data_IF_503712106633
#
_entry.id   IF_503712106633
#
_cell.length_a   1.000
_cell.length_b   1.000
_cell.length_c   1.000
_cell.angle_alpha   90.00
_cell.angle_beta   90.00
_cell.angle_gamma   90.00
#
_symmetry.space_group_name_H-M   'P 1'
#
loop_
_entity.id
_entity.type
_entity.pdbx_description
1 polymer ?
#
# COMPACT_ATOMS: atom_id res chain seq x y z
N UNK A 1 -13.45 6.51 -20.57
CA UNK A 1 -13.02 7.79 -20.30
C UNK A 1 -11.43 7.66 -20.95
N UNK A 2 -10.98 7.41 -21.34
CA UNK A 2 -9.55 7.24 -22.55
C UNK A 2 -8.48 7.00 -21.31
N UNK A 3 -8.40 7.67 -20.31
CA UNK A 3 -7.22 7.32 -19.44
C UNK A 3 -7.60 6.79 -18.56
N UNK A 4 -8.95 6.30 -18.37
CA UNK A 4 -9.14 4.97 -17.50
C UNK A 4 -8.34 3.69 -17.73
N UNK A 5 -8.25 3.38 -18.84
CA UNK A 5 -7.90 1.93 -19.17
C UNK A 5 -6.41 1.98 -18.88
N UNK A 6 -5.39 2.91 -19.32
CA UNK A 6 -4.37 3.44 -19.12
C UNK A 6 -3.56 4.57 -19.46
N UNK A 7 -2.99 5.10 -18.68
CA UNK A 7 -2.06 6.37 -19.01
C UNK A 7 -1.74 6.79 -19.97
N UNK A 8 -1.05 5.61 -20.56
CA UNK A 8 -0.10 5.59 -21.59
C UNK A 8 -1.10 5.95 -23.16
N UNK A 9 -2.71 5.89 -23.01
CA UNK A 9 -3.53 6.61 -24.11
C UNK A 9 -3.74 8.61 -24.02
N UNK A 10 -3.11 8.60 -22.90
CA UNK A 10 -3.12 10.07 -22.44
C UNK A 10 -2.36 10.76 -23.47
N UNK A 11 -1.20 9.77 -24.20
CA UNK A 11 -0.24 10.18 -24.83
C UNK A 11 -0.73 11.39 -26.34
N UNK A 12 -1.25 10.87 -26.79
CA UNK A 12 -2.02 11.35 -27.94
C UNK A 12 -2.71 12.28 -27.35
N UNK A 13 -3.41 12.33 -26.95
CA UNK A 13 -4.05 13.91 -26.60
C UNK A 13 -3.24 15.22 -25.92
N UNK A 14 -2.49 14.39 -25.40
CA UNK A 14 -1.25 15.78 -24.99
C UNK A 14 -0.61 16.01 -25.64
N UNK A 15 -0.43 15.87 -27.15
CA UNK A 15 0.30 15.92 -28.41
C UNK A 15 -0.76 16.58 -29.22
N UNK A 16 -2.13 16.88 -29.11
CA UNK A 16 -2.99 17.36 -29.36
C UNK A 16 -2.78 19.03 -29.56
N UNK A 17 -1.87 19.64 -28.35
CA UNK A 17 -1.80 21.25 -28.05
C UNK A 17 -2.35 20.98 -26.44
N UNK A 18 -2.59 22.78 -26.64
CA UNK A 18 -3.33 23.86 -25.27
C UNK A 18 -4.57 22.75 -24.79
N UNK A 19 -5.30 22.94 -25.47
CA UNK A 19 -6.45 22.21 -25.20
C UNK A 19 -6.68 20.63 -25.14
N UNK A 20 -5.98 19.85 -25.37
CA UNK A 20 -5.91 18.02 -25.34
C UNK A 20 -4.99 18.34 -23.77
N UNK A 21 -3.79 19.35 -23.66
CA UNK A 21 -2.95 19.37 -21.77
C UNK A 21 -3.91 19.46 -20.97
N UNK A 22 -5.20 20.55 -21.77
CA UNK A 22 -6.26 21.05 -20.23
C UNK A 22 -6.87 19.73 -19.99
N UNK A 23 -7.49 19.09 -21.02
CA UNK A 23 -8.19 17.81 -20.46
C UNK A 23 -8.07 17.30 -19.56
N UNK A 24 -6.29 16.22 -20.36
CA UNK A 24 -5.69 15.99 -19.86
C UNK A 24 -5.46 15.93 -18.09
N UNK A 25 -5.25 17.47 -17.67
CA UNK A 25 -5.21 17.61 -16.81
C UNK A 25 -6.60 17.92 -15.83
N UNK A 26 -7.61 17.51 -16.03
CA UNK A 26 -8.98 17.97 -15.73
C UNK A 26 -8.89 17.19 -14.47
N UNK A 27 -9.33 17.84 -12.82
CA UNK A 27 -9.78 16.72 -11.81
C UNK A 27 -10.23 15.37 -12.07
N UNK A 28 -11.34 15.36 -12.62
CA UNK A 28 -12.21 14.51 -12.76
C UNK A 28 -11.69 13.16 -13.91
N UNK A 29 -10.82 13.77 -14.75
CA UNK A 29 -9.76 12.61 -15.54
C UNK A 29 -8.98 12.07 -14.84
N UNK A 30 -7.84 13.09 -13.89
CA UNK A 30 -7.08 12.48 -13.61
C UNK A 30 -7.50 11.30 -12.14
N UNK A 31 -8.29 11.84 -11.46
CA UNK A 31 -9.33 11.03 -10.48
C UNK A 31 -9.61 9.66 -10.81
N UNK A 32 -9.81 9.47 -12.07
CA UNK A 32 -10.05 8.32 -12.44
C UNK A 32 -9.15 7.60 -13.57
N UNK A 33 -8.10 8.33 -13.78
CA UNK A 33 -7.08 7.77 -14.57
C UNK A 33 -6.23 6.37 -14.33
N UNK A 34 -5.96 5.57 -14.72
CA UNK A 34 -5.33 4.23 -14.70
C UNK A 34 -3.63 4.32 -14.52
N UNK A 35 -3.45 4.80 -13.19
CA UNK A 35 -2.03 5.05 -12.93
C UNK A 35 -0.90 4.10 -12.77
N UNK A 36 -1.74 2.71 -12.77
CA UNK A 36 -1.06 0.73 -12.53
C UNK A 36 0.41 0.72 -13.59
N UNK A 37 0.09 0.92 -14.77
CA UNK A 37 0.97 0.50 -15.69
C UNK A 37 1.68 1.91 -15.43
N UNK A 38 2.33 2.98 -15.24
CA UNK A 38 3.16 3.67 -14.95
C UNK A 38 4.02 3.16 -13.32
N UNK A 39 3.05 2.24 -12.30
CA UNK A 39 3.92 2.12 -11.22
C UNK A 39 4.66 0.21 -12.03
N UNK A 40 3.95 -0.35 -12.54
CA UNK A 40 4.49 -1.86 -13.51
C UNK A 40 5.44 -1.65 -13.49
N UNK A 41 5.19 -0.49 -14.66
CA UNK A 41 6.28 -1.07 -15.89
C UNK A 41 7.46 0.64 -16.19
N UNK A 42 7.89 1.98 -14.87
CA UNK A 42 8.30 2.73 -15.15
C UNK A 42 8.26 3.27 -13.56
N UNK A 43 8.30 2.38 -12.52
CA UNK A 43 8.42 2.88 -10.89
C UNK A 43 9.35 4.01 -10.70
N UNK A 44 10.63 4.01 -11.12
CA UNK A 44 11.48 5.12 -11.25
C UNK A 44 11.08 6.36 -11.46
N UNK A 45 10.03 6.27 -12.45
CA UNK A 45 9.87 7.47 -13.50
C UNK A 45 8.89 7.91 -12.42
N UNK A 46 7.75 7.64 -11.64
CA UNK A 46 7.02 8.27 -10.73
C UNK A 46 7.37 8.16 -9.39
N UNK A 47 8.95 8.25 -9.11
CA UNK A 47 9.81 8.56 -7.98
C UNK A 47 10.52 9.89 -8.16
N UNK A 48 11.12 10.27 -7.08
CA UNK A 48 11.80 11.93 -7.08
C UNK A 48 12.62 12.02 -8.17
N UNK A 49 12.50 12.88 -9.22
CA UNK A 49 13.31 13.10 -10.24
C UNK A 49 12.51 12.16 -11.43
N UNK A 50 11.72 11.47 -11.13
CA UNK A 50 11.21 10.67 -12.38
C UNK A 50 10.62 11.93 -13.65
N UNK A 51 10.23 11.32 -14.34
CA UNK A 51 9.44 12.10 -15.83
C UNK A 51 8.03 12.01 -15.77
N UNK A 52 7.50 11.07 -15.00
CA UNK A 52 6.25 10.86 -14.56
C UNK A 52 5.58 11.59 -13.14
N UNK A 53 6.61 12.19 -12.51
CA UNK A 53 5.94 12.42 -11.09
C UNK A 53 5.31 13.56 -10.52
N UNK A 54 5.80 14.78 -11.84
CA UNK A 54 4.69 15.83 -11.60
C UNK A 54 3.44 15.71 -11.97
N UNK A 55 2.93 14.74 -13.17
CA UNK A 55 1.71 13.84 -13.43
C UNK A 55 0.90 13.08 -12.33
N UNK A 56 1.73 12.00 -11.67
CA UNK A 56 1.18 11.01 -11.00
C UNK A 56 0.70 12.25 -9.34
N UNK A 57 2.06 13.10 -9.30
CA UNK A 57 0.88 13.53 -7.44
C UNK A 57 -0.07 14.74 -8.03
N UNK A 58 -0.33 15.24 -9.31
CA UNK A 58 -1.58 15.81 -9.92
C UNK A 58 -2.48 14.78 -9.80
N UNK A 59 -2.67 13.61 -10.24
CA UNK A 59 -3.70 12.36 -9.68
C UNK A 59 -3.77 12.27 -8.48
N UNK A 60 -2.89 12.05 -7.22
CA UNK A 60 -2.92 11.72 -5.73
C UNK A 60 -3.39 13.11 -5.76
N UNK A 61 -3.45 14.27 -5.94
CA UNK A 61 -3.85 15.88 -5.57
C UNK A 61 -5.76 15.76 -5.60
N UNK A 62 -5.44 14.92 -7.11
CA UNK A 62 -7.02 14.83 -7.47
C UNK A 62 -7.74 13.89 -6.89
N UNK A 63 -7.51 13.49 -5.56
CA UNK A 63 -8.16 11.96 -5.01
C UNK A 63 -8.36 10.45 -5.76
N UNK A 64 -7.29 9.86 -6.91
CA UNK A 64 -7.26 8.78 -7.66
C UNK A 64 -7.01 7.80 -6.53
N UNK A 65 -7.36 7.04 -5.90
CA UNK A 65 -7.44 5.67 -4.97
C UNK A 65 -6.23 5.35 -5.07
N UNK A 66 -5.95 4.62 -6.19
CA UNK A 66 -4.64 4.07 -6.44
C UNK A 66 -2.99 5.13 -6.86
N UNK A 67 -3.59 6.00 -7.06
CA UNK A 67 -2.48 6.88 -7.14
C UNK A 67 -1.52 6.98 -5.48
N UNK A 68 -2.43 7.75 -4.91
CA UNK A 68 -2.65 7.67 -3.20
C UNK A 68 -2.21 6.40 -2.76
N UNK A 69 -2.54 5.52 -2.62
CA UNK A 69 -2.17 4.17 -2.46
C UNK A 69 -0.52 4.14 -2.71
N UNK A 70 -0.17 4.01 -3.86
CA UNK A 70 1.20 3.89 -4.52
C UNK A 70 2.40 4.86 -3.51
N UNK A 71 1.59 6.52 -3.80
CA UNK A 71 2.46 7.39 -2.99
C UNK A 71 2.62 6.99 -1.93
N UNK A 72 1.60 6.35 -0.99
CA UNK A 72 1.83 6.33 0.53
C UNK A 72 2.55 5.01 0.93
N UNK A 73 2.73 3.79 0.04
CA UNK A 73 3.95 3.11 0.04
C UNK A 73 5.13 3.80 -0.61
N UNK A 74 5.38 4.65 -1.13
CA UNK A 74 6.65 5.33 -1.65
C UNK A 74 6.82 6.29 -0.51
N UNK A 75 5.84 7.06 0.54
CA UNK A 75 6.39 8.01 1.79
C UNK A 75 6.95 7.10 2.63
N UNK A 76 6.36 6.01 2.85
CA UNK A 76 6.66 5.09 3.63
C UNK A 76 8.33 4.32 3.79
N UNK A 77 9.04 4.23 2.45
CA UNK A 77 10.01 4.09 2.69
C UNK A 77 11.34 5.17 2.84
N UNK A 78 10.45 6.86 1.91
CA UNK A 78 11.47 7.70 1.95
C UNK A 78 11.29 8.81 3.10
N UNK A 79 9.96 8.99 3.78
CA UNK A 79 10.28 10.10 4.70
C UNK A 79 9.37 8.91 5.67
N UNK A 80 8.97 7.99 6.00
CA UNK A 80 8.22 7.25 7.22
C UNK A 80 6.55 6.85 7.02
N UNK A 81 7.03 5.77 8.04
CA UNK A 81 5.19 5.01 8.03
C UNK A 81 4.16 6.43 8.62
N UNK A 82 4.84 6.80 8.92
CA UNK A 82 3.61 7.89 9.67
C UNK A 82 3.26 8.68 8.61
N UNK A 83 4.17 9.44 7.79
CA UNK A 83 3.43 10.38 6.73
C UNK A 83 2.95 9.29 6.03
N UNK A 84 3.38 7.89 5.27
CA UNK A 84 2.42 7.17 4.72
C UNK A 84 1.59 6.82 5.44
N UNK A 85 1.04 6.74 6.50
CA UNK A 85 -0.78 6.80 7.17
C UNK A 85 -1.29 7.64 7.09
N UNK A 86 -0.68 9.00 6.75
CA UNK A 86 -1.34 10.22 6.64
C UNK A 86 -1.79 10.25 4.70
N UNK A 87 -0.95 9.85 4.25
CA UNK A 87 -1.38 10.07 2.83
C UNK A 87 -2.38 9.11 2.51
N UNK A 88 -2.39 7.82 3.23
CA UNK A 88 -3.55 7.00 2.65
C UNK A 88 -4.68 6.89 3.50
N UNK A 89 -4.71 7.97 4.26
CA UNK A 89 -6.05 8.03 5.26
C UNK A 89 -7.22 7.96 4.52
N UNK A 90 -7.59 9.11 3.14
CA UNK A 90 -8.85 9.34 2.62
C UNK A 90 -9.06 8.35 2.07
N UNK A 91 -8.53 6.99 1.72
CA UNK A 91 -8.97 5.58 1.20
C UNK A 91 -9.41 5.09 2.09
N UNK A 92 -9.03 5.15 3.56
CA UNK A 92 -9.55 4.08 4.76
C UNK A 92 -10.98 4.81 5.08
N UNK A 93 -12.13 3.77 5.46
CA UNK A 93 -11.43 1.88 4.73
C UNK A 93 -12.04 1.58 3.41
N UNK A 94 -12.27 2.22 2.84
CA UNK A 94 -13.41 1.81 1.43
C UNK A 94 -12.33 1.37 0.59
N UNK A 95 -10.57 1.44 0.57
CA UNK A 95 -9.74 0.94 -0.49
C UNK A 95 -9.37 -0.27 0.80
N UNK A 96 -9.57 -1.54 -0.15
CA UNK A 96 -8.92 -2.92 1.29
C UNK A 96 -7.47 -2.51 1.22
N UNK A 97 -6.44 -2.39 0.02
CA UNK A 97 -4.88 -2.36 0.19
C UNK A 97 -4.35 -1.19 1.13
N UNK A 98 -4.94 0.17 0.85
CA UNK A 98 -4.62 1.11 2.02
C UNK A 98 -4.96 0.56 3.18
N UNK A 99 -6.10 0.09 3.61
CA UNK A 99 -6.55 -0.05 4.76
C UNK A 99 -5.81 -1.09 5.72
N UNK A 100 -5.71 -2.63 4.99
CA UNK A 100 -4.61 -3.12 5.25
C UNK A 100 -3.19 -2.39 5.64
N UNK A 101 -2.57 -1.73 4.30
CA UNK A 101 -0.92 -1.18 4.76
C UNK A 101 -1.00 -0.21 5.85
N UNK A 102 -2.07 0.55 6.09
CA UNK A 102 -2.46 1.00 6.94
C UNK A 102 -2.18 0.52 8.97
N UNK A 103 -3.38 -0.43 8.43
CA UNK A 103 -3.70 -1.46 9.62
C UNK A 103 -1.76 -1.93 10.34
N UNK A 104 -1.12 -2.14 9.43
CA UNK A 104 0.52 -3.12 9.22
C UNK A 104 1.11 -1.71 9.63
N UNK A 105 1.18 -0.67 9.20
CA UNK A 105 2.22 0.44 9.63
C UNK A 105 1.73 1.15 11.25
N UNK A 106 0.31 0.62 11.40
CA UNK A 106 0.26 0.88 13.16
C UNK A 106 1.12 -0.03 13.85
N UNK A 107 1.01 -1.35 13.56
CA UNK A 107 2.19 -2.48 13.92
C UNK A 107 3.09 -1.94 14.05
N UNK A 108 3.88 -1.43 13.07
CA UNK A 108 5.33 -0.88 12.78
C UNK A 108 5.62 -0.09 13.97
N UNK A 109 5.12 1.07 13.98
CA UNK A 109 5.47 1.88 15.31
C UNK A 109 4.62 1.65 16.43
N UNK A 110 4.46 0.41 17.11
CA UNK A 110 3.86 0.00 18.03
C UNK A 110 2.67 0.37 18.23
N UNK A 111 1.82 0.93 17.64
CA UNK A 111 0.38 1.43 18.32
C UNK A 111 -0.80 0.47 17.74
N UNK A 112 -0.48 -0.62 18.07
CA UNK A 112 -1.41 -1.78 18.50
C UNK A 112 -2.99 -1.71 18.62
N UNK A 113 -3.04 -0.64 19.57
CA UNK A 113 -4.86 -0.40 19.17
C UNK A 113 -5.43 0.30 18.28
N UNK A 114 -4.70 1.01 17.84
CA UNK A 114 -4.94 1.54 16.27
C UNK A 114 -4.89 0.71 14.91
N UNK A 115 -4.47 -0.39 14.89
CA UNK A 115 -3.49 -1.78 13.91
C UNK A 115 -4.77 -2.49 14.37
N UNK A 116 -5.39 -3.15 16.17
CA UNK A 116 -6.33 -3.81 15.93
C UNK A 116 -7.68 -3.12 15.89
N UNK A 117 -8.03 -2.01 15.58
CA UNK A 117 -9.59 -1.35 15.11
C UNK A 117 -9.49 -1.19 14.03
N UNK A 118 -8.47 -1.17 13.06
CA UNK A 118 -8.43 -1.06 11.60
C UNK A 118 -8.31 -2.20 11.17
N UNK A 119 -7.66 -3.21 11.52
CA UNK A 119 -8.04 -4.53 11.27
C UNK A 119 -9.25 -5.46 11.71
N UNK A 120 -10.03 -4.97 12.64
CA UNK A 120 -11.57 -5.59 12.71
C UNK A 120 -12.27 -4.35 11.26
N UNK A 121 -12.24 -3.26 11.24
CA UNK A 121 -12.82 -2.60 10.15
C UNK A 121 -12.45 -3.02 8.37
N UNK A 122 -11.38 -3.78 8.49
CA UNK A 122 -11.02 -4.33 7.16
C UNK A 122 -11.77 -5.62 7.07
N UNK A 123 -11.68 -6.38 8.42
CA UNK A 123 -12.56 -7.90 8.31
C UNK A 123 -14.07 -7.67 8.34
N UNK A 124 -14.60 -6.50 8.92
CA UNK A 124 -16.37 -6.05 8.65
C UNK A 124 -16.46 -5.83 6.66
N UNK A 125 -15.16 -5.03 6.43
CA UNK A 125 -15.75 -4.42 4.87
C UNK A 125 -15.38 -5.04 3.61
N UNK A 126 -14.12 -5.88 3.96
CA UNK A 126 -13.66 -6.56 2.78
C UNK A 126 -13.24 -8.07 2.46
N UNK A 127 -12.32 -8.45 3.74
CA UNK A 127 -12.37 -10.32 3.85
C UNK A 127 -11.39 -10.24 4.91
N UNK A 128 -12.19 -11.81 5.32
CA UNK A 128 -11.57 -12.20 6.60
C UNK A 128 -10.03 -12.68 7.09
N UNK A 129 -9.61 -11.98 7.82
CA UNK A 129 -8.53 -12.01 8.17
C UNK A 129 -7.07 -13.33 7.75
N UNK A 130 -8.12 -14.57 7.78
CA UNK A 130 -7.36 -15.73 7.62
C UNK A 130 -7.69 -16.34 6.58
N UNK A 131 -8.38 -15.66 5.40
CA UNK A 131 -8.43 -15.63 4.07
C UNK A 131 -7.13 -16.23 3.25
N UNK A 132 -7.06 -16.30 1.97
CA UNK A 132 -6.44 -16.86 1.16
C UNK A 132 -5.87 -15.03 0.52
N UNK A 133 -6.70 -14.44 0.57
CA UNK A 133 -6.78 -12.64 -0.24
C UNK A 133 -5.60 -12.08 0.48
N UNK A 134 -5.74 -12.38 1.87
CA UNK A 134 -4.78 -11.30 3.03
C UNK A 134 -3.24 -11.83 2.66
N UNK A 135 -3.22 -13.13 2.35
CA UNK A 135 -1.41 -13.40 2.16
C UNK A 135 -1.41 -12.62 0.26
N UNK A 136 -2.26 -12.80 -0.43
CA UNK A 136 -1.96 -12.25 -1.88
C UNK A 136 -1.57 -10.77 -1.68
N UNK A 137 -2.39 -10.05 -0.78
CA UNK A 137 -2.67 -8.66 -0.51
C UNK A 137 -1.18 -8.35 0.15
N UNK A 138 -0.76 -9.55 1.07
CA UNK A 138 0.43 -9.14 1.79
C UNK A 138 1.46 -9.14 0.63
N UNK A 139 1.40 -10.03 0.02
CA UNK A 139 2.70 -10.16 -0.94
C UNK A 139 2.69 -9.14 -2.20
N UNK A 140 1.13 -8.61 -2.72
CA UNK A 140 1.31 -7.44 -3.42
C UNK A 140 1.97 -6.25 -2.90
N UNK A 141 1.71 -5.94 -1.76
CA UNK A 141 2.02 -5.23 -0.40
C UNK A 141 3.83 -5.19 -0.59
N UNK A 142 4.35 -6.61 -0.48
CA UNK A 142 5.87 -6.73 -0.35
C UNK A 142 6.44 -6.34 -1.56
N UNK A 143 5.66 -6.77 -2.96
CA UNK A 143 5.94 -6.48 -4.11
C UNK A 143 6.56 -4.96 -4.42
N UNK A 144 5.73 -4.28 -4.24
CA UNK A 144 5.64 -2.79 -4.16
C UNK A 144 6.46 -2.15 -3.88
N UNK A 145 6.75 -2.31 -2.43
CA UNK A 145 7.61 -1.70 -1.59
C UNK A 145 9.06 -2.10 -1.87
N UNK A 146 9.42 -3.90 -2.36
CA UNK A 146 10.60 -3.74 -3.04
C UNK A 146 10.75 -2.77 -4.22
N UNK A 147 9.64 -3.29 -5.18
CA UNK A 147 9.74 -2.29 -6.79
C UNK A 147 10.03 -1.02 -6.60
N UNK A 148 9.95 0.09 -5.35
CA UNK A 148 10.42 1.35 -4.88
C UNK A 148 11.38 1.02 -4.38
N UNK A 149 12.15 0.11 -4.01
CA UNK A 149 13.79 0.29 -4.01
C UNK A 149 13.91 0.25 -2.43
N UNK A 150 12.61 -0.82 -1.58
CA UNK A 150 13.00 -0.62 0.16
C UNK A 150 14.31 -1.15 -0.05
N UNK A 151 14.48 -0.28 1.59
CA UNK A 151 15.66 -0.52 2.22
C UNK A 151 16.31 -1.78 3.18
N UNK A 152 15.36 -2.39 3.43
CA UNK A 152 15.71 -3.46 4.55
C UNK A 152 16.44 -3.31 5.55
N UNK A 153 16.16 -2.04 6.23
CA UNK A 153 16.75 -1.96 7.25
C UNK A 153 16.09 -2.27 9.08
N UNK A 154 15.12 -2.80 8.58
CA UNK A 154 13.65 -2.74 9.79
C UNK A 154 14.10 -1.70 10.72
N UNK A 155 13.74 -0.70 10.67
CA UNK A 155 13.45 0.16 11.19
C UNK A 155 12.25 0.12 12.45
N UNK A 156 11.75 -0.42 12.01
CA UNK A 156 10.65 -0.36 12.82
C UNK A 156 10.88 -1.72 14.06
N UNK A 157 11.52 -2.54 14.05
CA UNK A 157 11.98 -4.00 14.54
C UNK A 157 12.01 -3.95 16.01
N UNK A 158 12.30 -2.32 16.54
CA UNK A 158 12.51 -2.13 17.84
C UNK A 158 10.67 -1.59 18.71
N UNK A 159 9.99 -1.23 17.57
CA UNK A 159 8.73 -0.83 17.64
C UNK A 159 7.38 -1.38 17.63
N UNK A 160 7.87 -2.40 16.62
CA UNK A 160 6.58 -3.43 16.32
C UNK A 160 6.28 -4.00 17.78
N UNK A 161 4.61 -3.82 17.18
CA UNK A 161 3.75 -4.34 18.39
C UNK A 161 2.48 -4.85 17.88
N UNK A 162 2.10 -6.21 17.24
CA UNK A 162 1.68 -7.23 17.00
C UNK A 162 -0.09 -7.09 18.18
N UNK A 163 -1.35 -6.74 17.84
CA UNK A 163 -1.96 -6.70 18.35
C UNK A 163 -2.58 -8.04 19.41
N UNK A 164 -2.42 -7.87 20.47
CA UNK A 164 -3.07 -9.13 21.50
C UNK A 164 -3.94 -8.59 22.50
N UNK A 165 -5.07 -8.89 21.55
CA UNK A 165 -6.31 -8.28 22.82
C UNK A 165 -7.57 -9.24 22.44
N UNK A 166 -8.77 -8.78 22.80
CA UNK A 166 -10.04 -9.52 22.85
C UNK A 166 -10.52 -9.95 21.57
N UNK A 167 -9.98 -9.24 20.70
CA UNK A 167 -10.28 -9.13 19.13
C UNK A 167 -9.33 -9.62 18.23
N UNK A 168 -8.41 -9.43 18.39
CA UNK A 168 -6.85 -9.67 17.63
C UNK A 168 -6.27 -10.65 18.41
N UNK A 169 -5.92 -11.82 18.28
CA UNK A 169 -4.50 -12.28 19.24
C UNK A 169 -4.01 -13.14 18.65
N UNK A 170 -2.32 -12.35 18.83
CA UNK A 170 -1.36 -13.27 18.92
C UNK A 170 -1.33 -14.39 18.94
N UNK A 171 -0.24 -14.89 17.55
CA UNK A 171 -0.33 -16.21 16.98
C UNK A 171 0.25 -17.11 18.88
N UNK A 172 -0.58 -17.55 18.86
CA UNK A 172 0.11 -19.25 20.40
C UNK A 172 1.45 -19.19 19.66
N UNK A 173 1.33 -19.32 18.23
CA UNK A 173 2.44 -20.60 17.22
C UNK A 173 3.85 -19.10 16.97
N UNK A 174 3.74 -18.27 17.86
CA UNK A 174 5.26 -17.13 17.91
C UNK A 174 6.58 -18.14 17.80
N UNK A 175 6.52 -18.71 18.65
CA UNK A 175 7.78 -19.52 19.08
C UNK A 175 8.08 -21.22 18.31
N UNK A 176 7.29 -21.65 17.90
CA UNK A 176 7.10 -22.74 17.28
C UNK A 176 7.00 -23.02 15.90
N UNK A 177 7.39 -22.03 15.04
CA UNK A 177 7.26 -22.08 13.36
C UNK A 177 8.65 -21.80 12.80
N UNK A 178 9.64 -22.25 12.38
CA UNK A 178 10.70 -21.35 11.93
C UNK A 178 10.11 -20.58 10.76
N UNK A 179 11.20 -19.66 10.51
CA UNK A 179 11.00 -18.69 9.37
C UNK A 179 10.83 -18.90 7.73
N UNK A 180 11.09 -20.54 7.61
CA UNK A 180 11.48 -21.43 6.43
C UNK A 180 10.49 -22.56 6.08
N UNK A 181 9.26 -22.72 7.03
CA UNK A 181 8.52 -23.36 6.35
C UNK A 181 7.46 -22.95 5.73
N UNK A 182 7.56 -23.60 4.50
CA UNK A 182 6.55 -22.87 3.11
C UNK A 182 5.59 -22.65 3.53
N UNK A 183 4.54 -21.70 3.40
CA UNK A 183 3.25 -21.08 3.51
C UNK A 183 2.12 -22.00 3.64
N UNK A 184 2.42 -23.52 2.69
CA UNK A 184 1.62 -24.42 3.17
C UNK A 184 1.51 -24.50 4.51
N UNK A 185 2.66 -24.66 5.52
CA UNK A 185 3.01 -25.08 6.54
C UNK A 185 2.33 -24.38 7.79
N UNK A 186 2.21 -23.34 7.24
CA UNK A 186 1.54 -21.91 8.22
C UNK A 186 0.17 -21.68 8.88
N UNK A 187 -0.10 -22.06 10.10
CA UNK A 187 -1.35 -22.08 10.57
C UNK A 187 -2.25 -20.81 10.12
N UNK A 188 -3.33 -20.97 9.79
CA UNK A 188 -4.40 -19.49 9.06
C UNK A 188 -4.36 -18.37 9.86
N UNK A 189 -3.74 -18.54 11.39
CA UNK A 189 -3.85 -16.90 12.29
C UNK A 189 -2.46 -16.73 12.50
N UNK A 190 -1.69 -17.73 11.82
CA UNK A 190 -0.18 -16.69 11.79
C UNK A 190 0.35 -15.76 10.71
N UNK A 191 -0.57 -15.97 9.23
CA UNK A 191 -0.34 -15.31 8.44
C UNK A 191 -0.07 -13.63 8.31
N UNK A 192 -0.77 -12.86 8.77
CA UNK A 192 -1.54 -11.54 9.20
C UNK A 192 -0.59 -11.33 10.11
N UNK A 193 0.21 -11.92 10.78
CA UNK A 193 1.26 -11.64 11.85
C UNK A 193 2.81 -11.73 11.01
N UNK A 194 3.10 -12.83 10.40
CA UNK A 194 3.91 -12.95 9.43
C UNK A 194 4.59 -11.64 8.22
N UNK A 195 3.19 -11.70 7.53
CA UNK A 195 2.91 -10.46 6.79
C UNK A 195 3.41 -9.26 7.18
N UNK A 196 2.76 -8.98 8.99
CA UNK A 196 3.40 -7.42 9.24
C UNK A 196 4.80 -7.35 9.44
N UNK A 197 5.43 -9.01 10.14
CA UNK A 197 6.54 -9.04 10.38
C UNK A 197 7.68 -8.63 9.01
N UNK A 198 7.39 -9.27 8.34
CA UNK A 198 8.21 -9.18 6.64
C UNK A 198 8.03 -7.16 6.50
N UNK A 199 7.60 -6.65 6.60
CA UNK A 199 6.88 -5.52 6.06
C UNK A 199 7.56 -4.81 6.90
N UNK A 200 7.95 -4.78 8.55
CA UNK A 200 8.69 -4.11 9.34
C UNK A 200 10.20 -4.56 9.19
N UNK A 201 10.63 -5.55 8.34
CA UNK A 201 11.78 -5.69 8.21
C UNK A 201 12.46 -5.27 6.91
N UNK A 202 11.42 -4.85 5.96
CA UNK A 202 11.59 -4.24 4.98
C UNK A 202 12.10 -2.55 4.50
N UNK A 203 11.10 -2.17 5.95
CA UNK A 203 10.79 -0.98 5.69
C UNK A 203 12.05 -0.67 7.46
#
# INVERSE_FOLDING_TARGET
MVGADSFYYLGGILRAGKRGYALVHEPSVLRKCNVQPMVTFATCQICTGGQFREFFIKCVTAGNTNAIYYEGLYAALIIGVEESIRILQPNVPNHALSTLAVGIFYVCIGNDKEASKLFQQFAANHYDLRSDAIVEMGSDLEWRLTSFGAPYINRYGASFKFPDDKVIKSPRCLYGHDYTVDFEGSYKNCRLFWICGNISHIL
#
